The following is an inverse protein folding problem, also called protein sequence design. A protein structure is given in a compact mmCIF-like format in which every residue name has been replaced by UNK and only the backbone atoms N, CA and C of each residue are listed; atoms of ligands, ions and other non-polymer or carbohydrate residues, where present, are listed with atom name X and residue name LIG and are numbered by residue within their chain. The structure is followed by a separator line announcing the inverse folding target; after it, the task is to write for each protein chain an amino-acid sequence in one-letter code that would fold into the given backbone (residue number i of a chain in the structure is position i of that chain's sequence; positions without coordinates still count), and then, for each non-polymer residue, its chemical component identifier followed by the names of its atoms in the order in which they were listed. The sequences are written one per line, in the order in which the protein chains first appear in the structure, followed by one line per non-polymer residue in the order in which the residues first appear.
data_IF_696522798567
#
_entry.id   IF_696522798567
#
_cell.length_a   1.000
_cell.length_b   1.000
_cell.length_c   1.000
_cell.angle_alpha   90.00
_cell.angle_beta   90.00
_cell.angle_gamma   90.00
#
_symmetry.space_group_name_H-M   'P 1'
#
loop_
_entity.id
_entity.type
_entity.pdbx_description
1 polymer ?
#
# COMPACT_ATOMS: atom_id res chain seq x y z
N UNK A 1 -1.60 21.82 15.26
CA UNK A 1 -1.21 19.76 15.26
C UNK A 1 -0.66 19.33 14.27
N UNK A 2 0.77 19.01 14.45
CA UNK A 2 1.51 18.48 13.19
C UNK A 2 0.45 16.71 13.14
N UNK A 3 0.40 16.49 12.38
CA UNK A 3 -0.46 14.84 12.09
C UNK A 3 0.89 13.71 12.42
N UNK A 4 0.30 13.55 13.31
CA UNK A 4 1.59 11.61 13.70
C UNK A 4 1.36 10.71 12.67
N UNK A 5 2.95 11.04 11.65
CA UNK A 5 3.40 10.33 10.76
C UNK A 5 4.19 9.24 11.36
N UNK A 6 3.34 8.00 10.49
CA UNK A 6 4.68 6.58 10.36
C UNK A 6 5.49 7.18 9.15
N UNK A 7 7.13 5.90 9.07
CA UNK A 7 7.51 5.92 7.55
C UNK A 7 8.14 4.96 7.57
N UNK A 8 8.56 4.28 6.70
CA UNK A 8 9.20 3.37 6.41
C UNK A 8 10.56 3.68 4.87
N UNK A 9 11.70 3.13 4.87
CA UNK A 9 12.23 3.39 3.79
C UNK A 9 13.17 2.13 3.42
N UNK A 10 12.83 1.61 2.11
CA UNK A 10 13.67 0.48 1.05
C UNK A 10 13.97 0.92 0.44
N UNK A 11 15.17 0.59 -0.35
CA UNK A 11 15.26 -0.02 -1.99
C UNK A 11 15.51 2.08 -1.97
N UNK A 12 16.49 2.58 -1.41
CA UNK A 12 16.48 4.00 -1.62
C UNK A 12 14.95 5.30 -2.28
N UNK A 13 14.30 4.74 -1.23
CA UNK A 13 13.22 5.40 -0.99
C UNK A 13 12.52 5.36 0.27
N UNK A 14 11.63 6.78 0.83
CA UNK A 14 11.33 6.78 1.99
C UNK A 14 9.65 6.84 1.98
N UNK A 15 8.77 6.02 2.43
CA UNK A 15 7.23 6.16 2.06
C UNK A 15 6.70 6.68 3.71
N UNK A 16 6.04 7.39 3.89
CA UNK A 16 5.15 8.37 4.78
C UNK A 16 3.54 7.80 4.77
N UNK A 17 3.35 7.37 6.12
CA UNK A 17 1.71 6.95 6.09
C UNK A 17 1.20 8.12 7.20
N UNK A 18 -0.19 8.91 6.89
CA UNK A 18 -1.03 9.86 7.58
C UNK A 18 -2.00 10.25 7.26
N UNK A 19 -3.27 10.22 7.98
CA UNK A 19 -3.88 10.62 7.84
C UNK A 19 -4.52 11.56 7.32
N UNK A 20 -5.26 11.65 6.26
CA UNK A 20 -5.73 12.75 4.88
C UNK A 20 -5.75 13.98 5.85
N UNK A 21 -6.05 14.39 7.15
CA UNK A 21 -6.52 15.81 7.85
C UNK A 21 -7.69 15.98 7.97
N UNK A 22 -8.37 14.98 7.44
CA UNK A 22 -10.66 15.67 6.97
C UNK A 22 -10.68 14.36 8.29
N UNK A 23 -9.65 13.52 8.07
CA UNK A 23 -10.42 12.22 9.10
C UNK A 23 -11.08 11.16 8.49
N UNK A 24 -11.21 11.30 7.11
CA UNK A 24 -12.00 10.04 6.24
C UNK A 24 -11.08 9.13 5.56
N UNK A 25 -9.54 9.06 5.61
CA UNK A 25 -8.67 8.38 5.30
C UNK A 25 -7.45 8.80 5.48
N UNK A 26 -6.59 7.94 4.88
CA UNK A 26 -5.00 7.71 5.26
C UNK A 26 -4.23 7.79 3.26
N UNK A 27 -3.82 8.48 3.80
CA UNK A 27 -2.20 9.21 2.83
C UNK A 27 -1.28 7.79 2.81
N UNK A 28 -0.79 7.56 1.58
CA UNK A 28 0.88 7.19 1.77
C UNK A 28 1.38 8.12 0.47
N UNK A 29 2.41 8.36 0.84
CA UNK A 29 3.35 8.92 0.04
C UNK A 29 4.65 9.49 0.33
N UNK A 30 5.57 10.06 -0.87
CA UNK A 30 6.80 10.25 -0.41
C UNK A 30 6.96 10.83 1.17
N UNK A 31 8.19 10.65 1.71
CA UNK A 31 8.04 11.03 3.30
C UNK A 31 8.97 12.95 2.86
N UNK A 32 9.72 12.49 2.07
CA UNK A 32 10.28 14.02 1.72
C UNK A 32 10.09 14.90 0.63
N UNK A 33 8.58 14.56 0.13
CA UNK A 33 8.25 14.85 -0.74
C UNK A 33 6.93 15.89 -0.67
N UNK A 34 6.93 16.82 -0.16
CA UNK A 34 5.69 17.46 -0.06
C UNK A 34 4.49 17.62 -1.41
N UNK A 35 4.91 17.81 -2.00
CA UNK A 35 4.22 17.44 -3.66
C UNK A 35 4.22 16.43 -4.60
N UNK A 36 4.80 15.59 -4.04
CA UNK A 36 5.03 14.00 -4.83
C UNK A 36 3.65 13.45 -4.73
N UNK A 37 3.65 12.20 -5.98
CA UNK A 37 2.47 11.36 -5.43
C UNK A 37 1.84 11.12 -4.64
N UNK A 38 0.71 10.69 -4.69
CA UNK A 38 -0.19 10.80 -3.12
C UNK A 38 -1.19 9.21 -3.70
N UNK A 39 -0.91 8.34 -2.82
CA UNK A 39 -2.03 7.01 -2.76
C UNK A 39 -2.86 7.30 -1.68
N UNK A 40 -4.42 7.51 -1.75
CA UNK A 40 -5.26 7.82 -0.37
C UNK A 40 -6.23 6.35 -0.94
N UNK A 41 -6.77 6.37 0.34
CA UNK A 41 -7.39 4.83 1.24
C UNK A 41 -8.40 6.05 1.60
N UNK A 42 -9.99 5.36 2.09
CA UNK A 42 -10.94 5.21 2.65
C UNK A 42 -9.98 4.29 3.91
N UNK A 43 -10.54 4.46 5.28
CA UNK A 43 -10.52 3.74 6.38
C UNK A 43 -10.91 2.12 6.11
N UNK A 44 -11.44 1.68 5.60
CA UNK A 44 -11.67 0.46 4.97
C UNK A 44 -11.10 -0.32 4.34
N UNK A 45 -10.75 0.53 3.08
CA UNK A 45 -9.73 -0.25 2.20
C UNK A 45 -8.36 0.18 3.32
N UNK A 46 -7.97 0.93 3.38
CA UNK A 46 -6.86 0.75 4.24
C UNK A 46 -6.80 -0.38 5.39
N UNK A 47 -8.09 -0.55 5.83
CA UNK A 47 -8.12 -2.32 6.95
C UNK A 47 -8.02 -2.87 6.31
N UNK A 48 -8.35 -3.00 4.88
CA UNK A 48 -8.71 -4.20 3.98
C UNK A 48 -6.85 -4.65 3.58
N UNK A 49 -6.24 -3.90 3.49
CA UNK A 49 -5.15 -3.35 2.62
C UNK A 49 -4.22 -4.22 3.77
N UNK A 50 -4.16 -3.88 4.95
CA UNK A 50 -3.40 -4.05 6.02
C UNK A 50 -3.69 -5.61 6.81
N UNK A 51 -4.88 -6.28 6.18
CA UNK A 51 -5.20 -7.38 6.74
C UNK A 51 -4.82 -8.48 5.15
N UNK A 52 -4.54 -8.11 4.51
CA UNK A 52 -4.06 -8.87 3.02
C UNK A 52 -2.79 -8.71 3.20
N UNK A 53 -2.15 -7.72 3.58
CA UNK A 53 -0.59 -7.43 4.10
C UNK A 53 -0.14 -8.87 5.06
N UNK A 54 -1.05 -8.94 6.24
CA UNK A 54 -0.93 -9.59 6.96
C UNK A 54 -1.34 -10.64 6.65
N UNK A 55 -1.58 -11.42 5.58
CA UNK A 55 -1.84 -12.26 5.25
C UNK A 55 -1.10 -13.42 4.24
N UNK A 56 0.06 -11.96 3.63
CA UNK A 56 0.71 -12.60 2.87
C UNK A 56 0.49 -12.27 1.37
N UNK A 57 -0.45 -11.65 1.09
CA UNK A 57 -1.24 -11.38 0.20
C UNK A 57 -0.21 -10.92 -1.03
N UNK A 58 0.61 -9.71 0.06
CA UNK A 58 1.68 -9.00 -1.18
C UNK A 58 3.22 -9.81 -1.02
N UNK A 59 2.62 -10.98 -0.57
CA UNK A 59 4.61 -11.75 -0.89
C UNK A 59 5.00 -11.86 -1.78
N UNK A 60 6.60 -12.09 -2.50
CA UNK A 60 7.23 -12.22 -3.59
C UNK A 60 6.86 -13.63 -4.25
N UNK A 61 6.36 -14.32 -2.90
CA UNK A 61 5.95 -15.62 -3.66
C UNK A 61 4.43 -16.02 -3.96
N UNK A 62 3.50 -14.90 -3.75
CA UNK A 62 1.99 -14.28 -4.03
C UNK A 62 2.47 -14.29 -5.84
N UNK A 63 3.18 -13.08 -6.04
CA UNK A 63 3.44 -12.43 -7.71
C UNK A 63 3.93 -14.10 -8.06
N UNK A 64 4.72 -14.74 -8.06
CA UNK A 64 4.79 -16.38 -9.06
C UNK A 64 4.04 -16.75 -8.59
N UNK A 65 3.03 -17.00 -7.83
CA UNK A 65 1.79 -17.97 -7.86
C UNK A 65 0.45 -17.72 -8.79
N UNK A 66 0.69 -16.36 -9.20
CA UNK A 66 -0.71 -16.33 -9.84
C UNK A 66 -0.14 -16.53 -11.61
N UNK A 67 1.35 -16.55 -11.70
CA UNK A 67 1.51 -17.34 -12.88
C UNK A 67 1.43 -18.52 -13.42
N UNK A 68 0.26 -19.27 -13.16
CA UNK A 68 -0.40 -20.48 -13.16
C UNK A 68 -0.73 -20.49 -15.15
N UNK A 69 -0.41 -21.43 -15.63
CA UNK A 69 -1.21 -21.28 -17.50
C UNK A 69 -2.44 -21.46 -17.08
N UNK A 70 -3.11 -20.58 -16.72
CA UNK A 70 -4.28 -21.15 -16.83
C UNK A 70 -4.79 -20.24 -18.59
N UNK A 71 -4.29 -19.92 -19.10
CA UNK A 71 -4.67 -19.98 -20.58
C UNK A 71 -4.29 -20.93 -21.29
N UNK A 72 -4.56 -22.20 -20.43
CA UNK A 72 -4.75 -23.45 -22.32
C UNK A 72 -5.98 -23.27 -22.23
N UNK A 73 -6.80 -23.40 -22.87
CA UNK A 73 -7.87 -23.92 -23.89
C UNK A 73 -7.83 -25.26 -24.38
N UNK A 74 -9.17 -25.71 -23.75
CA UNK A 74 -9.07 -27.01 -23.79
C UNK A 74 -9.36 -27.42 -25.72
N UNK A 75 -8.47 -28.83 -25.76
CA UNK A 75 -8.12 -29.27 -27.30
C UNK A 75 -9.26 -29.87 -27.79
#
# INVERSE_FOLDING_TARGET
MTPRISSYCAAGGCVAVSADGHGTGVYVQHSDLSRGPRLWFSHEEWAAFLLGAAEGEFSLDALTSDLTPTDQLPT
#
